data_IF_390663390975
#
_entry.id   IF_390663390975
#
_cell.length_a   1.000
_cell.length_b   1.000
_cell.length_c   1.000
_cell.angle_alpha   90.00
_cell.angle_beta   90.00
_cell.angle_gamma   90.00
#
_symmetry.space_group_name_H-M   'P 1'
#
loop_
_entity.id
_entity.type
_entity.pdbx_description
1 polymer ?
#
# COMPACT_ATOMS: atom_id res chain seq x y z
N UNK A 1 2.68 24.28 -5.16
CA UNK A 1 1.94 23.07 -3.84
C UNK A 1 2.79 22.33 -3.96
N UNK A 2 2.93 21.42 -2.99
CA UNK A 2 3.99 21.17 -2.96
C UNK A 2 3.77 19.73 -3.63
N UNK A 3 4.58 18.81 -4.16
CA UNK A 3 4.26 17.75 -5.14
C UNK A 3 4.53 16.67 -4.48
N UNK A 4 4.88 16.47 -3.20
CA UNK A 4 5.14 15.69 -2.21
C UNK A 4 4.39 15.85 -0.72
N UNK A 5 4.11 15.01 -0.35
CA UNK A 5 3.84 14.05 0.69
C UNK A 5 4.40 13.26 1.50
N UNK A 6 5.15 13.62 2.64
CA UNK A 6 5.69 12.27 3.72
C UNK A 6 5.22 11.69 4.45
N UNK A 7 5.65 10.25 5.10
CA UNK A 7 4.26 10.03 6.22
C UNK A 7 3.57 10.25 6.11
N UNK A 8 2.06 10.15 5.09
CA UNK A 8 1.06 10.26 4.88
C UNK A 8 0.35 9.48 5.97
N UNK A 9 -0.01 9.81 6.90
CA UNK A 9 -1.00 8.66 7.72
C UNK A 9 -2.86 8.67 7.63
N UNK A 10 -2.96 7.76 7.54
CA UNK A 10 -4.34 7.17 7.38
C UNK A 10 -5.20 6.40 8.91
N UNK A 11 -6.62 6.65 8.38
CA UNK A 11 -7.02 5.59 9.37
C UNK A 11 -8.59 6.07 8.65
N UNK A 12 -8.99 4.55 8.94
CA UNK A 12 -10.41 4.15 8.44
C UNK A 12 -11.06 3.17 9.18
N UNK A 13 -12.58 2.85 9.64
CA UNK A 13 -13.23 2.44 10.22
C UNK A 13 -13.51 0.97 9.59
N UNK A 14 -13.07 -0.08 10.02
CA UNK A 14 -12.81 -1.37 9.25
C UNK A 14 -14.46 -2.30 10.05
N UNK A 15 -14.73 -2.90 8.86
CA UNK A 15 -15.77 -3.92 9.12
C UNK A 15 -14.39 -5.18 9.81
N UNK A 16 -15.11 -6.00 10.01
CA UNK A 16 -14.70 -7.24 10.88
C UNK A 16 -13.78 -8.28 9.88
N UNK A 17 -12.62 -8.10 10.11
CA UNK A 17 -12.35 -8.35 8.87
C UNK A 17 -12.02 -9.73 8.75
N UNK A 18 -12.74 -10.10 7.56
CA UNK A 18 -12.27 -11.76 7.14
C UNK A 18 -10.82 -12.08 6.53
N UNK A 19 -9.98 -12.52 7.39
CA UNK A 19 -8.83 -13.24 5.98
C UNK A 19 -8.70 -13.80 5.52
N UNK A 20 -9.92 -14.19 5.13
CA UNK A 20 -10.28 -15.45 3.90
C UNK A 20 -10.69 -14.83 2.46
N UNK A 21 -12.00 -13.98 2.97
CA UNK A 21 -12.40 -12.91 2.07
C UNK A 21 -10.77 -12.17 1.15
N UNK A 22 -9.79 -11.41 2.28
CA UNK A 22 -9.04 -10.80 1.71
C UNK A 22 -7.59 -11.33 0.83
N UNK A 23 -7.96 -13.09 1.47
CA UNK A 23 -6.89 -13.81 0.80
C UNK A 23 -7.48 -14.27 -0.49
N UNK A 24 -8.44 -14.32 -0.60
CA UNK A 24 -9.22 -14.56 -1.98
C UNK A 24 -9.54 -13.84 -2.98
N UNK A 25 -9.45 -12.38 -2.56
CA UNK A 25 -9.96 -11.06 -3.66
C UNK A 25 -8.75 -10.79 -3.85
N UNK A 26 -6.98 -10.84 -2.90
CA UNK A 26 -5.74 -10.59 -3.72
C UNK A 26 -5.16 -11.70 -4.14
N UNK A 27 -5.85 -12.74 -4.17
CA UNK A 27 -4.73 -13.81 -5.23
C UNK A 27 -3.62 -14.33 -3.95
N UNK A 28 -4.11 -13.98 -2.43
CA UNK A 28 -2.90 -14.67 -1.39
C UNK A 28 -2.83 -16.00 -0.83
N UNK A 29 -3.83 -16.79 -1.50
CA UNK A 29 -4.29 -17.96 -0.77
C UNK A 29 -2.69 -18.60 -0.84
N UNK A 30 -3.14 -19.71 0.52
CA UNK A 30 -2.17 -20.28 1.10
C UNK A 30 -1.02 -20.02 1.53
N UNK A 31 -0.65 -18.55 2.03
CA UNK A 31 -0.33 -17.33 2.52
C UNK A 31 -0.53 -17.50 3.64
N UNK A 32 0.46 -17.15 4.86
CA UNK A 32 0.32 -16.96 5.98
C UNK A 32 -0.33 -16.00 6.88
N UNK A 33 -1.40 -15.36 6.06
CA UNK A 33 -1.96 -14.01 6.45
C UNK A 33 -2.74 -13.88 7.14
N UNK A 34 -3.62 -15.13 7.65
CA UNK A 34 -4.03 -15.49 8.95
C UNK A 34 -3.39 -15.40 9.83
N UNK A 35 -2.00 -16.44 10.08
CA UNK A 35 -1.34 -15.93 11.22
C UNK A 35 -0.83 -14.64 11.52
N UNK A 36 -0.37 -14.06 10.30
CA UNK A 36 0.41 -12.57 10.64
C UNK A 36 -0.82 -11.40 11.15
N UNK A 37 -1.97 -11.71 10.71
CA UNK A 37 -3.31 -11.06 10.90
C UNK A 37 -3.52 -11.21 12.63
N UNK A 38 -3.37 -11.97 12.90
CA UNK A 38 -3.48 -12.77 14.81
C UNK A 38 -2.75 -11.85 15.39
N UNK A 39 -0.96 -11.89 14.95
CA UNK A 39 -0.60 -11.25 15.16
C UNK A 39 -0.76 -9.53 15.74
N UNK A 40 -1.83 -8.81 15.25
CA UNK A 40 -2.11 -7.98 15.82
C UNK A 40 -1.54 -6.62 14.43
N UNK A 41 -0.59 -7.06 13.56
CA UNK A 41 0.59 -5.90 12.61
C UNK A 41 1.05 -7.05 11.26
N UNK A 42 0.73 -5.98 10.19
CA UNK A 42 1.36 -6.69 8.98
C UNK A 42 2.40 -5.31 8.62
N UNK A 43 3.24 -5.62 8.64
CA UNK A 43 4.53 -4.09 8.35
C UNK A 43 4.19 -3.10 9.18
N UNK A 44 3.90 -2.21 9.05
CA UNK A 44 3.53 -0.56 9.57
C UNK A 44 2.04 -0.66 9.76
N UNK A 45 1.58 -1.63 9.26
CA UNK A 45 -0.21 -1.71 8.94
C UNK A 45 -0.50 -2.06 10.69
N UNK A 46 -1.12 -1.89 11.25
CA UNK A 46 -1.69 -1.92 12.94
C UNK A 46 -3.21 -2.39 12.50
N UNK A 47 -3.63 -3.69 12.88
CA UNK A 47 -5.06 -3.52 13.45
C UNK A 47 -5.69 -3.62 15.01
N UNK A 48 -6.81 -2.73 15.36
CA UNK A 48 -7.10 -3.07 16.34
C UNK A 48 -8.34 -3.39 16.61
N UNK A 49 -8.59 -4.97 16.90
CA UNK A 49 -9.86 -5.49 16.88
C UNK A 49 -10.62 -5.10 17.73
N UNK A 50 -10.35 -4.73 18.52
CA UNK A 50 -11.57 -3.98 19.86
C UNK A 50 -11.84 -2.38 19.37
N UNK A 51 -11.09 -1.82 18.66
CA UNK A 51 -11.45 -0.69 17.87
C UNK A 51 -12.21 -0.46 16.88
N UNK A 52 -12.35 -1.70 15.12
CA UNK A 52 -12.99 -1.15 14.39
C UNK A 52 -12.19 -0.49 13.33
N UNK A 53 -11.18 -0.18 13.77
CA UNK A 53 -10.20 1.02 12.94
C UNK A 53 -9.09 -0.12 12.15
N UNK A 54 -8.41 0.31 11.12
CA UNK A 54 -7.45 0.18 10.32
C UNK A 54 -6.34 1.32 10.85
N UNK A 55 -4.99 1.68 10.95
CA UNK A 55 -3.77 2.65 11.29
C UNK A 55 -3.01 2.14 10.34
N UNK A 56 -2.13 3.20 9.44
CA UNK A 56 -1.14 3.02 8.83
C UNK A 56 -0.57 4.45 8.18
N UNK A 57 0.89 4.06 7.83
CA UNK A 57 1.93 5.41 7.30
C UNK A 57 2.08 4.98 5.94
N UNK A 58 1.55 5.68 4.80
CA UNK A 58 2.51 5.55 4.15
C UNK A 58 3.83 6.58 3.53
N UNK A 59 4.69 5.82 3.40
CA UNK A 59 6.27 6.80 3.49
C UNK A 59 5.79 8.00 2.47
N UNK A 60 5.84 8.03 1.43
CA UNK A 60 5.79 8.54 0.65
C UNK A 60 4.52 8.87 -0.92
N UNK A 61 3.83 9.65 -0.86
CA UNK A 61 3.25 10.23 -2.02
C UNK A 61 3.39 11.44 -2.89
N UNK A 62 3.80 11.12 -4.19
CA UNK A 62 4.03 12.17 -4.99
C UNK A 62 2.89 12.79 -5.74
N UNK A 63 3.15 13.48 -6.78
CA UNK A 63 2.22 14.04 -7.42
C UNK A 63 3.24 14.24 -9.08
N UNK A 64 2.73 13.72 -9.73
CA UNK A 64 3.50 13.78 -11.70
C UNK A 64 2.98 13.92 -12.41
N UNK A 65 2.52 14.64 -13.58
CA UNK A 65 2.24 14.75 -14.39
C UNK A 65 0.31 14.52 -14.42
N UNK A 66 0.04 15.20 -13.26
CA UNK A 66 -1.32 15.11 -12.51
C UNK A 66 -1.83 13.67 -11.94
N UNK A 67 -0.99 12.74 -11.34
CA UNK A 67 -1.29 11.45 -11.26
C UNK A 67 -0.46 11.54 -10.31
N UNK A 68 -1.16 10.76 -9.04
CA UNK A 68 -0.57 10.23 -7.59
C UNK A 68 0.20 9.05 -7.44
N UNK A 69 1.02 8.95 -7.23
CA UNK A 69 2.11 7.54 -6.78
C UNK A 69 2.32 7.95 -5.22
N UNK A 70 2.23 6.51 -4.89
CA UNK A 70 2.89 6.49 -3.66
C UNK A 70 3.91 5.36 -3.58
N UNK A 71 5.04 5.42 -2.49
CA UNK A 71 6.07 4.83 -2.45
C UNK A 71 6.02 4.51 -1.00
N UNK A 72 6.96 3.10 -0.98
CA UNK A 72 7.35 2.26 -0.15
C UNK A 72 8.99 1.75 0.04
N UNK A 73 9.32 2.08 1.10
CA UNK A 73 11.05 1.76 1.28
C UNK A 73 11.40 0.66 2.08
N UNK A 74 11.90 -0.61 1.57
CA UNK A 74 12.11 -1.55 1.83
C UNK A 74 13.78 -1.92 2.11
N UNK A 75 14.24 -2.42 3.05
CA UNK A 75 15.57 -2.70 3.93
C UNK A 75 16.04 -4.20 3.57
N UNK A 76 15.16 -4.96 2.99
CA UNK A 76 15.07 -6.74 3.19
C UNK A 76 15.89 -7.07 2.20
N UNK A 77 17.25 -8.39 2.54
CA UNK A 77 18.27 -8.61 1.92
C UNK A 77 17.45 -9.99 1.10
N UNK A 78 17.82 -9.35 -0.08
CA UNK A 78 17.17 -10.85 -0.84
C UNK A 78 18.48 -11.44 -1.49
N UNK A 79 19.23 -11.27 -1.09
CA UNK A 79 21.12 -12.07 -1.48
C UNK A 79 22.11 -11.10 -2.29
N UNK A 80 23.21 -11.35 -2.24
CA UNK A 80 24.36 -10.12 -2.66
C UNK A 80 24.20 -10.16 -4.38
N UNK A 81 23.47 -10.66 -5.30
CA UNK A 81 23.40 -10.74 -7.02
C UNK A 81 22.61 -9.57 -7.09
N UNK A 82 22.69 -9.28 -8.52
CA UNK A 82 21.75 -8.39 -9.17
C UNK A 82 20.44 -9.15 -9.44
N UNK A 83 20.44 -10.54 -9.23
CA UNK A 83 19.30 -10.87 -9.73
C UNK A 83 18.25 -11.41 -9.01
N UNK A 84 18.99 -11.23 -7.29
CA UNK A 84 18.17 -11.90 -6.27
C UNK A 84 17.48 -10.32 -6.10
N UNK A 85 17.55 -9.37 -6.76
CA UNK A 85 16.56 -8.09 -6.94
C UNK A 85 15.74 -7.87 -8.15
N UNK A 86 15.99 -9.40 -9.37
CA UNK A 86 15.27 -8.91 -10.09
C UNK A 86 13.66 -9.24 -10.17
N UNK A 87 12.66 -8.90 -10.90
CA UNK A 87 11.01 -8.91 -11.34
C UNK A 87 10.97 -10.07 -9.91
N UNK A 88 11.45 -11.46 -11.19
CA UNK A 88 10.94 -12.99 -9.96
C UNK A 88 10.98 -13.05 -8.15
N UNK A 89 11.55 -12.15 -8.25
CA UNK A 89 12.63 -12.56 -6.72
C UNK A 89 11.50 -11.36 -5.87
N UNK A 90 11.94 -9.74 -6.67
CA UNK A 90 10.59 -9.45 -5.96
C UNK A 90 9.12 -9.67 -5.32
N UNK A 91 8.74 -10.19 -6.80
CA UNK A 91 7.15 -10.79 -6.75
C UNK A 91 7.21 -11.65 -5.45
N UNK A 92 8.22 -12.52 -5.58
CA UNK A 92 8.49 -13.77 -4.27
C UNK A 92 8.48 -12.93 -2.39
N UNK A 93 9.22 -11.75 -2.53
CA UNK A 93 9.19 -11.14 -1.60
C UNK A 93 8.10 -10.27 -1.53
N UNK A 94 7.63 -9.59 -2.14
CA UNK A 94 6.27 -9.15 -2.10
C UNK A 94 4.69 -9.66 -1.85
N UNK A 95 4.97 -11.35 -1.90
CA UNK A 95 4.05 -12.21 -1.44
C UNK A 95 4.41 -12.30 -0.59
N UNK A 96 5.63 -13.17 -0.03
CA UNK A 96 5.79 -14.07 1.45
C UNK A 96 5.69 -12.83 2.46
N UNK A 97 5.99 -11.37 2.32
CA UNK A 97 6.00 -10.34 2.99
C UNK A 97 4.58 -10.00 3.79
N UNK A 98 3.73 -10.07 2.66
CA UNK A 98 2.62 -9.83 2.58
C UNK A 98 2.70 -8.11 2.27
N UNK A 99 3.49 -7.83 1.07
CA UNK A 99 3.41 -6.49 0.93
C UNK A 99 2.43 -6.23 -0.15
N UNK A 100 2.14 -7.14 -0.95
CA UNK A 100 0.51 -7.28 -1.57
C UNK A 100 -0.76 -6.75 -0.58
N UNK A 101 -0.87 -7.15 0.06
CA UNK A 101 -1.89 -6.46 1.28
C UNK A 101 -1.40 -5.34 1.49
N UNK A 102 -0.19 -4.89 1.77
CA UNK A 102 -0.04 -3.55 2.59
C UNK A 102 -0.27 -2.56 1.38
N UNK A 103 0.21 -3.02 0.04
CA UNK A 103 0.11 -1.87 -1.07
C UNK A 103 -1.42 -2.05 -1.67
N UNK A 104 -2.36 -2.32 -1.27
CA UNK A 104 -3.68 -2.69 -1.66
C UNK A 104 -4.32 -1.76 -0.40
N UNK A 105 -3.96 -1.68 0.45
CA UNK A 105 -4.66 -1.27 1.73
C UNK A 105 -4.01 0.50 1.46
N UNK A 106 -2.55 0.54 1.06
CA UNK A 106 -2.21 1.76 1.17
C UNK A 106 -2.84 2.74 -0.21
N UNK A 107 -3.10 1.77 -1.16
CA UNK A 107 -3.89 2.54 -2.54
C UNK A 107 -5.18 2.79 -2.22
N UNK A 108 -6.28 1.72 -1.77
CA UNK A 108 -7.24 2.43 -1.10
C UNK A 108 -7.17 3.45 -0.41
N UNK A 109 -6.62 3.92 0.59
CA UNK A 109 -6.62 4.86 1.75
C UNK A 109 -5.91 6.17 0.97
N UNK A 110 -5.43 6.03 0.14
CA UNK A 110 -4.39 7.11 -0.83
C UNK A 110 -5.93 7.26 -1.91
N UNK A 111 -6.49 6.24 -2.21
CA UNK A 111 -7.89 6.39 -3.06
C UNK A 111 -9.05 7.30 -1.96
N UNK A 112 -9.58 7.01 -1.10
CA UNK A 112 -10.14 7.71 -0.38
C UNK A 112 -9.87 9.69 0.16
N UNK A 113 -8.34 9.42 0.66
CA UNK A 113 -7.57 10.41 0.53
C UNK A 113 -7.84 11.57 -0.72
N UNK A 114 -7.84 11.34 -2.02
CA UNK A 114 -7.78 11.85 -3.08
C UNK A 114 -9.14 12.18 -3.08
N UNK A 115 -10.08 10.77 -3.10
CA UNK A 115 -11.29 11.33 -3.55
C UNK A 115 -12.36 12.21 -2.64
N UNK A 116 -11.67 12.31 -1.66
CA UNK A 116 -11.83 13.85 -0.44
C UNK A 116 -11.74 15.00 -0.82
N UNK A 117 -10.86 15.27 -1.93
CA UNK A 117 -10.10 16.73 -1.55
C UNK A 117 -9.73 17.33 -3.17
N UNK A 118 -9.81 16.21 -4.85
CA UNK A 118 -9.53 16.35 -5.54
C UNK A 118 -11.37 16.88 -5.68
N UNK A 119 -11.98 17.67 -6.45
CA UNK A 119 -13.15 17.77 -7.09
C UNK A 119 -13.02 17.41 -8.71
N UNK A 120 -13.99 16.41 -8.37
CA UNK A 120 -14.26 15.14 -9.98
C UNK A 120 -13.48 14.46 -9.95
N UNK A 121 -12.37 13.86 -9.13
CA UNK A 121 -11.84 12.87 -8.76
C UNK A 121 -11.86 11.81 -9.78
N UNK A 122 -11.02 11.15 -10.71
CA UNK A 122 -11.12 10.09 -10.92
C UNK A 122 -10.06 9.13 -10.83
N UNK A 123 -10.26 8.00 -10.77
CA UNK A 123 -9.40 6.52 -10.11
C UNK A 123 -8.29 6.51 -11.69
N UNK A 124 -8.95 6.29 -13.07
CA UNK A 124 -8.16 5.99 -14.19
C UNK A 124 -7.58 7.39 -14.27
N UNK A 125 -7.81 8.82 -14.11
CA UNK A 125 -6.86 10.03 -14.57
C UNK A 125 -5.93 9.88 -13.27
N UNK A 126 -6.52 10.58 -11.98
CA UNK A 126 -5.39 10.55 -11.03
C UNK A 126 -4.31 9.80 -10.04
N UNK A 127 -5.11 8.03 -10.12
CA UNK A 127 -4.02 7.22 -9.91
C UNK A 127 -2.91 7.23 -10.49
N UNK A 128 -1.23 7.16 -10.00
CA UNK A 128 -0.86 6.96 -11.33
C UNK A 128 -0.15 5.40 -10.66
N UNK A 129 0.00 5.08 -9.37
CA UNK A 129 0.50 3.37 -9.21
C UNK A 129 1.19 3.69 -8.23
N UNK A 130 1.99 2.35 -7.86
CA UNK A 130 2.57 1.94 -6.34
C UNK A 130 3.68 1.74 -7.02
N UNK A 131 5.03 2.19 -5.93
CA UNK A 131 6.49 1.66 -6.33
C UNK A 131 6.47 1.01 -4.65
N UNK A 132 7.76 0.04 -4.94
CA UNK A 132 8.16 -0.62 -3.64
C UNK A 132 9.59 -0.62 -3.78
N UNK A 133 10.41 -0.23 -3.05
CA UNK A 133 11.59 0.22 -3.36
C UNK A 133 12.56 -0.28 -2.56
N UNK A 134 12.92 -1.54 -2.90
CA UNK A 134 14.16 -2.23 -2.42
C UNK A 134 15.49 -1.87 -2.14
N UNK A 135 15.93 -0.84 -1.31
CA UNK A 135 17.30 -0.25 -0.99
C UNK A 135 18.18 -0.55 -1.51
N UNK A 136 18.27 -2.24 -1.24
CA UNK A 136 19.45 -3.06 -1.30
C UNK A 136 19.58 -3.19 -2.80
N UNK A 137 18.40 -3.29 -3.56
CA UNK A 137 18.82 -3.54 -5.23
C UNK A 137 18.75 -2.72 -5.92
N UNK A 138 18.60 -1.70 -5.33
CA UNK A 138 19.47 0.14 -5.96
C UNK A 138 20.66 0.34 -6.35
N UNK A 139 21.00 -0.12 -7.39
CA UNK A 139 22.41 -0.31 -8.15
C UNK A 139 22.41 0.37 -9.60
N UNK A 140 23.23 1.40 -9.61
CA UNK A 140 23.34 1.97 -11.15
C UNK A 140 23.76 0.90 -12.22
N UNK A 141 24.84 0.00 -11.52
CA UNK A 141 25.28 -0.75 -12.73
C UNK A 141 24.43 -1.92 -12.94
N UNK A 142 23.51 -2.33 -12.44
CA UNK A 142 22.52 -3.20 -12.30
C UNK A 142 20.97 -3.07 -13.61
N UNK A 143 21.07 -1.51 -13.81
CA UNK A 143 20.08 -1.44 -14.20
C UNK A 143 18.81 -0.61 -13.84
N UNK A 144 17.86 -0.14 -14.26
CA UNK A 144 16.44 0.44 -13.57
C UNK A 144 15.36 -0.26 -13.22
N UNK A 145 15.37 -1.77 -13.97
CA UNK A 145 14.49 -2.79 -13.93
C UNK A 145 14.56 -3.89 -12.86
N UNK A 146 15.73 -2.92 -11.64
CA UNK A 146 16.15 -3.73 -10.34
C UNK A 146 15.72 -3.34 -9.00
N UNK A 147 15.74 -3.77 -7.99
CA UNK A 147 14.79 -3.32 -6.94
C UNK A 147 13.89 -2.36 -6.46
N UNK A 148 13.00 -2.38 -7.69
CA UNK A 148 11.59 -1.38 -7.51
C UNK A 148 10.73 -2.46 -8.02
N UNK A 149 9.73 -2.70 -7.64
CA UNK A 149 8.63 -3.33 -7.76
C UNK A 149 7.39 -2.17 -7.80
N UNK A 150 6.70 -2.63 -9.00
CA UNK A 150 5.68 -1.50 -9.97
C UNK A 150 4.31 -2.21 -9.55
N UNK A 151 3.68 -1.99 -9.08
CA UNK A 151 2.43 -2.00 -9.50
C UNK A 151 0.82 -0.95 -9.43
N UNK A 152 0.08 -0.94 -10.42
CA UNK A 152 -1.35 -0.31 -10.75
C UNK A 152 -2.59 -0.55 -10.52
N UNK A 153 -2.89 -1.32 -9.22
CA UNK A 153 -4.31 -2.27 -8.45
C UNK A 153 -5.28 -1.16 -9.39
N UNK A 154 -6.12 -2.34 -9.80
CA UNK A 154 -7.20 -2.03 -10.77
C UNK A 154 -8.32 -1.45 -9.93
N UNK A 155 -9.25 -0.33 -10.39
CA UNK A 155 -10.07 0.36 -9.30
C UNK A 155 -11.10 -0.59 -8.70
N UNK A 156 -11.73 -1.60 -9.91
CA UNK A 156 -12.28 -2.13 -9.58
C UNK A 156 -11.99 -2.70 -8.50
N UNK A 157 -11.05 -3.70 -8.50
CA UNK A 157 -10.56 -4.54 -6.71
C UNK A 157 -10.19 -3.54 -6.11
N UNK A 158 -9.66 -2.42 -5.79
CA UNK A 158 -9.68 -0.79 -4.95
C UNK A 158 -11.09 -1.04 -4.17
N UNK A 159 -12.01 -0.62 -5.14
CA UNK A 159 -13.87 -0.49 -4.76
C UNK A 159 -14.31 -1.54 -4.16
N UNK A 160 -14.20 -2.86 -4.71
CA UNK A 160 -14.29 -4.39 -3.90
C UNK A 160 -13.71 -4.03 -2.72
N UNK A 161 -12.32 -4.29 -2.30
CA UNK A 161 -11.80 -3.96 -1.13
C UNK A 161 -12.28 -2.62 -0.29
N UNK A 162 -13.06 -1.59 -0.67
CA UNK A 162 -13.45 -0.96 -0.01
C UNK A 162 -14.46 -0.81 0.95
N UNK A 163 -15.42 -1.54 -0.09
CA UNK A 163 -17.10 -2.60 0.07
C UNK A 163 -16.68 -3.39 1.43
N UNK A 164 -15.12 -4.27 0.56
CA UNK A 164 -15.30 -5.14 2.13
C UNK A 164 -14.72 -4.87 3.55
N UNK A 165 -13.95 -3.47 3.46
CA UNK A 165 -13.52 -3.38 4.70
C UNK A 165 -13.97 -2.21 5.08
N UNK A 166 -14.37 -1.72 4.70
CA UNK A 166 -14.96 0.00 5.17
C UNK A 166 -16.57 -0.05 5.79
N UNK A 167 -16.44 0.05 6.82
CA UNK A 167 -17.72 0.02 7.40
C UNK A 167 -18.78 0.66 7.16
N UNK A 168 -18.28 2.14 7.19
CA UNK A 168 -19.23 3.08 6.77
C UNK A 168 -18.24 4.19 6.52
N UNK A 169 -18.08 5.00 5.51
CA UNK A 169 -17.04 5.77 4.76
C UNK A 169 -17.15 7.62 5.61
N UNK A 170 -16.65 7.17 7.06
CA UNK A 170 -16.62 8.20 8.10
C UNK A 170 -14.88 8.45 8.28
N UNK A 171 -14.13 9.61 7.11
CA UNK A 171 -13.19 10.10 7.50
C UNK A 171 -13.39 10.90 8.47
N UNK A 172 -12.85 11.02 9.65
CA UNK A 172 -12.86 12.14 10.52
C UNK A 172 -11.95 12.97 9.78
N UNK A 173 -12.26 14.57 10.26
CA UNK A 173 -11.16 15.23 9.40
C UNK A 173 -9.80 15.05 10.31
N UNK A 174 -8.81 14.37 9.93
CA UNK A 174 -7.46 14.38 10.90
C UNK A 174 -6.69 15.25 9.81
N UNK A 175 -6.03 15.90 11.21
CA UNK A 175 -4.56 16.86 11.34
C UNK A 175 -3.60 16.19 10.18
N UNK A 176 -3.35 16.56 9.37
CA UNK A 176 -1.91 16.18 9.32
C UNK A 176 -0.86 17.18 9.81
N UNK A 177 0.25 16.91 11.18
CA UNK A 177 0.75 16.97 11.33
C UNK A 177 2.10 17.37 10.02
N UNK A 178 1.85 19.06 9.34
CA UNK A 178 3.08 19.65 9.07
C UNK A 178 4.44 19.19 9.51
N UNK A 179 5.23 18.20 9.90
CA UNK A 179 6.97 18.38 10.24
C UNK A 179 7.46 19.74 9.62
N UNK A 180 7.17 20.64 10.37
CA UNK A 180 8.31 22.40 10.15
C UNK A 180 9.54 21.79 9.82
#
# INVERSE_FOLDING_TARGET
MNERLNELEFSFPIKKLDPQTLTHLLGLEGTQLQGKMAKGSIGKLTFAPVRGFMKGFIDMVFRWDGRFFLVDWKSNYLGPLAEDYGPESLKEAMVSELYVLQYHIYALALHQYLKARIKDYDYSEHFGGVYYVFLRGINRAWGVEKGIFRDRPDERLIEELARAMIDHPSYPPLQGREKR
#
